data_IF_867280659240
#
_entry.id   IF_867280659240
#
_cell.length_a   1.000
_cell.length_b   1.000
_cell.length_c   1.000
_cell.angle_alpha   90.00
_cell.angle_beta   90.00
_cell.angle_gamma   90.00
#
_symmetry.space_group_name_H-M   'P 1'
#
loop_
_entity.id
_entity.type
_entity.pdbx_description
1 polymer ?
#
# COMPACT_ATOMS: atom_id res chain seq x y z
N UNK A 1 -19.13 -6.89 -10.14
CA UNK A 1 -19.04 -5.48 -9.24
C UNK A 1 -18.37 -5.93 -7.80
N UNK A 2 -16.76 -5.98 -7.64
CA UNK A 2 -16.92 -6.57 -6.48
C UNK A 2 -16.62 -5.04 -5.11
N UNK A 3 -17.73 -4.35 -5.09
CA UNK A 3 -18.29 -4.34 -3.94
C UNK A 3 -17.28 -2.56 -4.05
N UNK A 4 -16.48 -2.11 -4.98
CA UNK A 4 -15.65 -1.25 -4.60
C UNK A 4 -16.22 0.53 -4.02
N UNK A 5 -15.86 1.32 -3.15
CA UNK A 5 -16.22 2.16 -3.05
C UNK A 5 -15.89 3.23 -4.09
N UNK A 6 -17.51 3.28 -4.47
CA UNK A 6 -18.01 4.67 -5.80
C UNK A 6 -16.55 6.06 -5.53
N UNK A 7 -16.14 6.03 -4.38
CA UNK A 7 -14.93 7.35 -4.06
C UNK A 7 -13.79 7.00 -5.01
N UNK A 8 -13.33 6.11 -5.15
CA UNK A 8 -12.33 5.15 -5.93
C UNK A 8 -12.40 5.91 -7.20
N UNK A 9 -13.54 5.13 -7.80
CA UNK A 9 -14.15 5.06 -9.17
C UNK A 9 -14.44 6.55 -10.31
N UNK A 10 -14.68 7.09 -9.13
CA UNK A 10 -15.14 8.46 -9.92
C UNK A 10 -13.57 9.50 -10.01
N UNK A 11 -12.86 9.49 -11.77
CA UNK A 11 -12.23 10.35 -11.59
C UNK A 11 -12.02 11.65 -12.90
N UNK A 12 -13.24 11.40 -12.99
CA UNK A 12 -13.90 12.80 -13.55
C UNK A 12 -13.70 14.18 -12.98
N UNK A 13 -13.36 15.25 -14.25
CA UNK A 13 -13.05 16.67 -13.59
C UNK A 13 -13.86 17.18 -12.75
N UNK A 14 -15.25 17.10 -12.53
CA UNK A 14 -16.29 17.60 -11.97
C UNK A 14 -16.82 16.82 -10.45
N UNK A 15 -15.51 15.67 -10.44
CA UNK A 15 -16.29 14.56 -9.63
C UNK A 15 -15.99 14.85 -8.24
N UNK A 16 -15.59 16.02 -7.74
CA UNK A 16 -15.40 16.70 -6.45
C UNK A 16 -16.74 17.38 -5.87
N UNK A 17 -17.79 17.67 -6.82
CA UNK A 17 -18.55 18.57 -6.16
C UNK A 17 -20.11 17.74 -6.90
N UNK A 18 -19.77 16.35 -7.35
CA UNK A 18 -21.01 15.44 -7.29
C UNK A 18 -21.57 14.56 -6.16
N UNK A 19 -22.77 14.61 -5.91
CA UNK A 19 -23.39 13.57 -4.55
C UNK A 19 -23.00 12.02 -4.80
N UNK A 20 -22.54 11.91 -5.80
CA UNK A 20 -21.79 10.08 -5.91
C UNK A 20 -20.45 10.38 -6.38
N UNK A 21 -20.02 11.68 -6.55
CA UNK A 21 -18.34 11.91 -6.77
C UNK A 21 -17.41 11.29 -5.62
N UNK A 22 -16.62 12.07 -5.45
CA UNK A 22 -15.65 11.95 -4.50
C UNK A 22 -16.45 12.84 -2.77
N UNK A 23 -17.81 12.11 -2.97
CA UNK A 23 -18.10 12.36 -1.51
C UNK A 23 -18.54 11.08 -0.33
N UNK A 24 -18.49 11.49 0.39
CA UNK A 24 -18.73 10.30 2.16
C UNK A 24 -19.59 10.48 2.63
N UNK A 25 -20.15 9.72 3.19
CA UNK A 25 -21.08 9.62 4.25
C UNK A 25 -20.99 9.17 5.56
N UNK A 26 -21.57 10.11 6.12
CA UNK A 26 -20.66 9.88 8.09
C UNK A 26 -22.16 10.37 8.74
N UNK A 27 -22.33 9.40 9.78
CA UNK A 27 -23.23 10.02 11.12
C UNK A 27 -22.83 10.93 11.71
N UNK A 28 -23.99 11.43 12.69
CA UNK A 28 -23.49 11.91 14.14
C UNK A 28 -23.00 11.23 14.77
N UNK A 29 -22.82 9.78 15.29
CA UNK A 29 -21.81 9.33 16.03
C UNK A 29 -20.11 9.69 15.83
N UNK A 30 -20.21 9.49 14.25
CA UNK A 30 -18.76 9.77 14.19
C UNK A 30 -18.40 11.41 14.00
N UNK A 31 -19.38 12.25 14.24
CA UNK A 31 -19.30 13.79 14.81
C UNK A 31 -18.94 13.90 16.38
N UNK A 32 -19.37 13.03 16.90
CA UNK A 32 -19.49 13.12 18.32
C UNK A 32 -17.58 12.79 18.42
N UNK A 33 -17.43 11.50 17.32
CA UNK A 33 -16.02 10.84 17.93
C UNK A 33 -15.17 11.68 17.30
N UNK A 34 -15.38 12.07 16.24
CA UNK A 34 -14.34 12.71 14.97
C UNK A 34 -14.64 14.13 15.33
N UNK A 35 -14.73 14.98 16.67
CA UNK A 35 -15.20 16.22 16.68
C UNK A 35 -14.98 17.70 15.36
N UNK A 36 -15.42 17.98 14.99
CA UNK A 36 -15.51 19.06 13.97
C UNK A 36 -15.60 20.55 14.15
N UNK A 37 -15.25 21.26 13.34
CA UNK A 37 -15.31 23.02 13.83
C UNK A 37 -15.70 23.20 12.05
N UNK A 38 -16.83 24.85 12.35
CA UNK A 38 -16.72 25.35 10.86
C UNK A 38 -16.20 26.07 10.74
N UNK A 39 -15.87 26.68 9.55
CA UNK A 39 -15.13 28.06 9.07
C UNK A 39 -14.82 29.05 10.44
N UNK A 40 -15.72 29.17 10.89
CA UNK A 40 -16.03 30.48 12.28
C UNK A 40 -15.70 29.80 13.97
N UNK A 41 -15.34 28.41 13.87
CA UNK A 41 -14.67 27.59 15.31
C UNK A 41 -16.20 27.33 15.90
N UNK A 42 -17.02 27.33 15.29
CA UNK A 42 -18.54 26.83 15.71
C UNK A 42 -18.33 24.79 15.66
N UNK A 43 -18.94 24.11 16.66
CA UNK A 43 -19.50 22.36 16.40
C UNK A 43 -20.22 22.84 15.88
N UNK A 44 -19.95 21.43 14.51
CA UNK A 44 -20.52 21.37 13.49
C UNK A 44 -21.97 20.50 13.81
N UNK A 45 -22.10 19.51 15.08
CA UNK A 45 -23.18 19.01 15.55
C UNK A 45 -23.91 19.80 15.84
N UNK A 46 -24.14 21.02 16.67
CA UNK A 46 -24.77 22.21 16.88
C UNK A 46 -25.57 22.49 15.96
N UNK A 47 -24.77 22.69 14.29
CA UNK A 47 -25.90 23.03 12.97
C UNK A 47 -26.06 22.21 12.33
N UNK A 48 -26.41 20.66 12.82
CA UNK A 48 -27.22 19.77 11.86
C UNK A 48 -28.79 20.38 12.19
N UNK A 49 -29.48 20.02 10.94
CA UNK A 49 -31.24 20.19 10.75
C UNK A 49 -31.90 18.80 10.16
N UNK A 50 -32.32 18.51 11.72
CA UNK A 50 -32.88 17.40 11.75
C UNK A 50 -34.48 17.44 11.24
N UNK A 51 -34.65 18.03 10.14
CA UNK A 51 -36.02 18.28 9.28
C UNK A 51 -36.12 17.27 8.52
N UNK A 52 -36.92 16.46 7.91
CA UNK A 52 -37.67 15.57 7.24
C UNK A 52 -37.26 15.61 5.81
N UNK A 53 -37.06 16.69 5.09
CA UNK A 53 -36.87 17.56 4.08
C UNK A 53 -35.17 18.68 4.01
N UNK A 54 -34.34 17.78 4.46
CA UNK A 54 -33.66 19.03 4.67
C UNK A 54 -32.33 17.78 5.08
N UNK A 55 -31.14 17.98 3.78
CA UNK A 55 -30.06 17.09 3.66
C UNK A 55 -28.66 17.97 4.33
N UNK A 56 -28.10 16.99 5.39
CA UNK A 56 -26.96 18.16 5.98
C UNK A 56 -25.81 17.55 5.29
N UNK A 57 -25.05 18.90 4.32
CA UNK A 57 -23.75 18.20 4.09
C UNK A 57 -22.65 19.28 4.15
N UNK A 58 -21.19 18.83 4.87
CA UNK A 58 -20.09 19.27 5.08
C UNK A 58 -19.11 20.14 3.78
N UNK A 59 -19.11 21.06 3.07
CA UNK A 59 -18.51 21.98 2.37
C UNK A 59 -17.49 22.24 2.55
N UNK A 60 -15.65 22.15 2.02
CA UNK A 60 -14.74 22.72 2.09
C UNK A 60 -15.20 23.96 1.68
N UNK A 61 -14.60 25.09 2.11
CA UNK A 61 -14.79 26.24 1.70
C UNK A 61 -14.15 26.63 0.40
N UNK A 62 -13.05 25.87 0.00
CA UNK A 62 -12.77 26.33 -1.40
C UNK A 62 -13.88 25.99 -2.58
N UNK A 63 -14.84 25.21 -2.39
CA UNK A 63 -16.19 25.05 -3.00
C UNK A 63 -16.94 26.14 -2.87
N UNK A 64 -16.75 27.23 -2.40
CA UNK A 64 -18.30 28.05 -1.67
C UNK A 64 -18.27 28.74 -3.29
N UNK A 65 -17.44 28.88 -4.16
CA UNK A 65 -17.89 29.55 -6.00
C UNK A 65 -18.85 28.86 -6.56
N UNK A 66 -18.87 27.17 -6.04
CA UNK A 66 -19.62 26.27 -6.48
C UNK A 66 -20.96 26.37 -6.58
N UNK A 67 -21.26 26.73 -4.80
CA UNK A 67 -22.52 26.66 -3.98
C UNK A 67 -23.46 26.20 -4.98
N UNK A 68 -24.03 27.08 -5.72
CA UNK A 68 -25.78 26.94 -6.79
C UNK A 68 -25.42 25.34 -7.58
N UNK A 69 -24.31 25.14 -8.43
CA UNK A 69 -24.37 23.24 -8.63
C UNK A 69 -23.99 22.40 -7.56
N UNK A 70 -23.66 22.36 -6.28
CA UNK A 70 -23.22 21.64 -5.70
C UNK A 70 -24.85 21.71 -4.67
N UNK A 71 -25.67 22.56 -4.52
CA UNK A 71 -27.07 22.61 -4.09
C UNK A 71 -27.62 22.12 -5.09
N UNK A 72 -27.63 22.01 -6.39
CA UNK A 72 -28.37 21.17 -6.83
C UNK A 72 -28.05 20.29 -7.48
N UNK A 73 -27.16 19.75 -7.75
CA UNK A 73 -26.49 18.28 -7.56
C UNK A 73 -27.10 17.19 -6.43
N UNK A 74 -26.58 18.06 -4.77
CA UNK A 74 -27.18 17.31 -3.94
C UNK A 74 -28.81 17.22 -3.49
N UNK A 75 -29.87 17.95 -3.97
CA UNK A 75 -30.72 18.02 -4.01
C UNK A 75 -31.33 16.87 -4.97
N UNK A 76 -30.95 16.91 -5.98
CA UNK A 76 -31.60 15.66 -7.13
C UNK A 76 -31.14 14.73 -6.41
N UNK A 77 -29.80 14.35 -6.27
CA UNK A 77 -29.67 13.13 -5.01
C UNK A 77 -30.60 13.02 -4.42
N UNK A 78 -30.38 13.58 -3.12
CA UNK A 78 -31.13 13.27 -2.19
C UNK A 78 -32.27 13.29 -2.60
N UNK A 79 -33.46 14.27 -3.27
CA UNK A 79 -35.06 13.88 -3.40
C UNK A 79 -35.32 12.21 -4.37
N UNK A 80 -33.86 11.74 -5.34
CA UNK A 80 -34.02 10.03 -5.67
C UNK A 80 -34.01 9.48 -4.54
N UNK A 81 -32.90 9.63 -3.62
CA UNK A 81 -33.11 8.37 -2.10
C UNK A 81 -33.65 8.62 -1.59
N UNK A 82 -34.38 9.40 -0.90
CA UNK A 82 -36.04 9.59 -0.33
C UNK A 82 -37.00 9.35 -0.92
N UNK A 83 -37.21 8.89 -2.29
CA UNK A 83 -38.28 7.87 -3.22
C UNK A 83 -38.11 7.10 -4.05
N UNK A 84 -37.01 6.38 -3.13
CA UNK A 84 -36.47 4.83 -3.74
C UNK A 84 -37.94 4.00 -2.86
N UNK A 85 -38.44 3.69 -4.11
CA UNK A 85 -39.87 2.85 -3.96
C UNK A 85 -41.07 3.94 -3.25
N UNK A 86 -41.31 4.57 -4.32
CA UNK A 86 -42.55 5.69 -3.67
C UNK A 86 -43.10 5.89 -5.29
N UNK A 87 -44.07 5.85 -5.50
CA UNK A 87 -45.41 6.41 -6.60
C UNK A 87 -44.88 7.68 -6.67
N UNK A 88 -44.61 8.04 -7.91
CA UNK A 88 -44.05 9.47 -8.45
C UNK A 88 -44.71 10.48 -7.92
N UNK A 89 -46.61 10.47 -7.14
CA UNK A 89 -46.68 11.75 -6.39
C UNK A 89 -45.79 11.97 -5.08
N UNK A 90 -45.16 11.70 -4.27
CA UNK A 90 -43.96 12.25 -3.56
C UNK A 90 -42.98 13.15 -4.04
N UNK A 91 -42.82 13.11 -5.16
CA UNK A 91 -41.18 13.55 -5.89
C UNK A 91 -41.77 15.15 -5.77
N UNK A 92 -43.13 15.86 -5.37
CA UNK A 92 -43.19 17.26 -5.44
C UNK A 92 -43.00 17.82 -4.30
N UNK A 93 -42.64 17.19 -3.04
CA UNK A 93 -42.46 18.00 -2.06
C UNK A 93 -41.07 19.01 -1.89
N UNK A 94 -40.55 20.07 -2.20
CA UNK A 94 -39.27 20.31 -1.99
C UNK A 94 -38.26 19.87 -0.91
N UNK A 95 -37.19 19.83 -1.33
CA UNK A 95 -36.12 19.54 -0.47
C UNK A 95 -35.45 20.79 -0.71
N UNK A 96 -34.68 20.94 0.87
CA UNK A 96 -33.66 21.52 1.22
C UNK A 96 -32.21 21.17 1.51
N UNK A 97 -31.43 21.45 1.43
CA UNK A 97 -29.59 21.14 1.50
C UNK A 97 -29.11 22.53 2.68
N UNK A 98 -28.64 21.85 3.76
CA UNK A 98 -27.87 22.80 4.39
C UNK A 98 -26.86 22.28 4.65
N UNK A 99 -26.14 23.21 3.85
CA UNK A 99 -24.68 23.46 3.66
C UNK A 99 -24.24 24.15 5.15
N UNK A 100 -22.80 23.34 5.80
CA UNK A 100 -22.16 24.02 7.03
C UNK A 100 -20.57 23.73 6.07
N UNK A 101 -19.86 25.20 6.23
CA UNK A 101 -19.26 25.39 5.60
C UNK A 101 -17.53 24.81 6.71
N UNK A 102 -16.85 24.09 5.83
CA UNK A 102 -15.77 23.43 6.71
C UNK A 102 -14.47 23.89 6.20
N UNK A 103 -13.36 23.78 6.98
CA UNK A 103 -11.66 24.35 6.40
C UNK A 103 -11.68 22.85 5.46
N UNK A 104 -10.60 23.52 4.61
CA UNK A 104 -9.79 23.04 3.04
C UNK A 104 -9.46 21.67 3.08
N UNK A 105 -8.60 21.74 4.36
CA UNK A 105 -7.47 20.50 4.64
C UNK A 105 -7.99 19.72 6.06
N UNK A 106 -9.09 19.63 5.92
CA UNK A 106 -9.48 18.53 7.26
C UNK A 106 -9.60 17.19 6.22
N UNK A 107 -8.80 16.40 7.13
CA UNK A 107 -9.08 14.66 7.00
C UNK A 107 -9.91 13.82 7.52
N UNK A 108 -10.37 13.45 6.74
CA UNK A 108 -11.41 12.37 7.67
C UNK A 108 -11.21 11.09 8.06
N UNK A 109 -10.80 10.45 9.05
CA UNK A 109 -10.42 8.80 9.12
C UNK A 109 -11.76 8.22 9.18
N UNK A 110 -11.05 7.14 8.34
CA UNK A 110 -11.80 6.36 7.56
C UNK A 110 -11.54 4.67 7.90
N UNK A 111 -12.14 3.98 8.65
CA UNK A 111 -12.18 2.53 8.89
C UNK A 111 -11.85 1.73 7.22
N UNK A 112 -12.23 2.06 6.37
CA UNK A 112 -12.43 1.79 5.14
C UNK A 112 -11.14 1.12 4.70
N UNK A 113 -10.48 0.10 4.30
CA UNK A 113 -9.41 -0.58 3.92
C UNK A 113 -8.59 0.10 2.32
N UNK A 114 -9.55 0.26 1.85
CA UNK A 114 -9.07 0.58 -0.14
C UNK A 114 -8.73 1.61 0.02
N UNK A 115 -9.58 3.00 0.89
CA UNK A 115 -9.50 4.39 0.77
C UNK A 115 -8.55 4.81 1.97
N UNK A 116 -8.52 6.14 2.11
CA UNK A 116 -7.55 7.24 2.77
C UNK A 116 -6.20 7.02 2.93
N UNK A 117 -5.65 6.05 1.91
CA UNK A 117 -4.03 6.08 1.64
C UNK A 117 -3.36 5.62 2.98
N UNK A 118 -2.23 5.91 3.22
CA UNK A 118 -1.29 5.42 4.58
C UNK A 118 -1.61 6.34 5.73
N UNK A 119 -2.18 7.00 6.01
CA UNK A 119 -2.82 7.99 6.66
C UNK A 119 -4.20 7.19 7.37
N UNK A 120 -4.56 6.37 6.68
CA UNK A 120 -6.27 6.22 6.75
C UNK A 120 -7.00 7.23 6.96
N UNK A 121 -6.92 8.36 5.84
CA UNK A 121 -7.77 9.33 5.69
C UNK A 121 -7.92 9.99 4.42
N UNK A 122 -9.02 10.24 4.09
CA UNK A 122 -9.72 10.77 3.39
C UNK A 122 -9.78 12.20 3.21
N UNK A 123 -9.33 12.97 2.21
CA UNK A 123 -8.40 14.58 2.24
C UNK A 123 -9.84 15.42 1.43
N UNK A 124 -10.39 16.33 1.87
CA UNK A 124 -11.45 16.95 1.38
C UNK A 124 -12.21 16.61 0.59
N UNK A 125 -13.31 15.48 1.18
CA UNK A 125 -14.63 15.12 0.29
C UNK A 125 -15.46 16.37 0.35
N UNK A 126 -16.37 16.44 0.35
CA UNK A 126 -17.87 16.82 0.36
C UNK A 126 -18.25 15.47 1.21
N UNK A 127 -18.72 15.70 2.84
CA UNK A 127 -19.61 14.64 3.35
C UNK A 127 -20.98 15.12 3.68
N UNK A 128 -21.62 14.40 3.72
CA UNK A 128 -22.90 14.15 3.63
C UNK A 128 -23.27 13.42 5.06
N UNK A 129 -24.02 14.44 5.91
CA UNK A 129 -24.45 13.87 7.23
C UNK A 129 -26.21 13.31 7.00
N UNK A 130 -25.76 11.79 7.59
CA UNK A 130 -27.00 10.99 7.77
C UNK A 130 -27.85 10.77 8.68
N UNK A 131 -29.10 11.23 8.77
CA UNK A 131 -30.00 11.66 10.15
C UNK A 131 -30.91 11.02 9.69
N UNK A 132 -31.41 10.22 8.96
CA UNK A 132 -32.03 9.13 8.75
C UNK A 132 -33.56 9.71 8.44
N UNK A 133 -33.41 10.40 7.03
CA UNK A 133 -34.26 11.43 6.53
C UNK A 133 -34.47 10.74 5.17
N UNK A 134 -33.77 9.72 4.47
CA UNK A 134 -33.90 8.87 3.06
C UNK A 134 -34.37 7.83 3.29
N UNK A 135 -35.29 7.35 1.86
CA UNK A 135 -35.97 5.56 2.20
C UNK A 135 -35.11 4.81 2.69
N UNK A 136 -35.80 3.65 3.38
CA UNK A 136 -35.43 3.04 4.10
C UNK A 136 -34.95 2.25 3.11
N UNK A 137 -34.99 1.77 1.73
CA UNK A 137 -34.35 0.70 0.43
C UNK A 137 -32.93 1.83 0.72
N UNK A 138 -32.69 3.06 1.01
CA UNK A 138 -31.44 3.31 0.64
C UNK A 138 -30.32 2.95 1.76
N UNK A 139 -30.55 1.83 2.77
CA UNK A 139 -30.09 1.85 4.13
C UNK A 139 -29.37 0.31 3.26
N UNK A 140 -29.28 -0.06 2.11
CA UNK A 140 -28.72 -1.70 1.73
C UNK A 140 -27.06 -2.02 2.07
N UNK A 141 -27.11 -0.56 1.21
CA UNK A 141 -25.05 -0.34 1.65
C UNK A 141 -24.72 -0.34 3.27
N UNK A 142 -25.97 0.06 4.22
CA UNK A 142 -24.95 -0.47 5.56
C UNK A 142 -25.14 -1.64 5.91
N UNK A 143 -25.73 -3.27 5.05
CA UNK A 143 -25.68 -4.48 5.39
C UNK A 143 -24.25 -4.38 4.21
N UNK A 144 -23.18 -4.31 3.91
CA UNK A 144 -22.53 -3.93 3.05
C UNK A 144 -21.29 -3.92 4.03
N UNK A 145 -20.20 -4.23 3.21
CA UNK A 145 -18.69 -3.64 4.16
C UNK A 145 -18.23 -2.38 4.43
N UNK A 146 -19.30 -1.54 4.17
CA UNK A 146 -18.98 -0.11 4.27
C UNK A 146 -19.59 0.35 5.73
N UNK A 147 -20.21 -0.07 6.59
CA UNK A 147 -20.67 0.10 8.03
C UNK A 147 -19.68 -0.43 9.00
N UNK A 148 -19.75 0.83 9.94
CA UNK A 148 -18.60 0.27 11.47
C UNK A 148 -19.42 0.86 12.27
N UNK A 149 -18.94 0.31 13.26
CA UNK A 149 -19.15 0.47 14.64
C UNK A 149 -17.86 0.10 15.90
N UNK A 150 -18.09 0.45 16.78
CA UNK A 150 -17.13 0.47 18.04
C UNK A 150 -17.58 -0.62 18.79
N UNK A 151 -16.74 -1.72 19.26
CA UNK A 151 -16.81 -3.17 20.33
C UNK A 151 -15.45 -2.62 21.24
N UNK A 152 -16.12 -2.73 22.42
CA UNK A 152 -15.63 -3.21 23.32
C UNK A 152 -14.90 -4.47 23.58
N UNK A 153 -15.81 -5.46 23.48
CA UNK A 153 -15.88 -6.83 23.34
C UNK A 153 -14.81 -7.53 22.70
N UNK A 154 -14.35 -8.26 23.45
CA UNK A 154 -13.83 -9.66 22.42
C UNK A 154 -13.64 -10.84 21.19
N UNK A 155 -15.47 -10.47 21.32
CA UNK A 155 -16.05 -10.96 20.51
C UNK A 155 -17.89 -10.00 20.10
N UNK A 156 -17.19 -8.61 19.17
CA UNK A 156 -17.81 -7.63 18.52
C UNK A 156 -19.42 -8.38 18.32
N UNK A 157 -19.28 -9.23 17.39
CA UNK A 157 -20.48 -10.00 17.42
C UNK A 157 -21.78 -10.02 18.42
N UNK A 158 -21.17 -10.43 19.67
CA UNK A 158 -22.42 -10.72 20.25
C UNK A 158 -22.82 -9.31 21.13
N UNK A 159 -22.58 -8.34 20.71
CA UNK A 159 -22.77 -6.73 20.89
C UNK A 159 -24.00 -6.14 19.91
N UNK A 160 -24.30 -7.15 19.01
CA UNK A 160 -25.48 -6.40 17.76
C UNK A 160 -26.14 -7.46 17.71
N UNK A 161 -25.75 -9.03 17.97
CA UNK A 161 -26.80 -10.43 17.84
C UNK A 161 -27.89 -10.02 18.93
N UNK A 162 -28.50 -9.27 19.58
CA UNK A 162 -29.83 -9.47 20.67
C UNK A 162 -30.39 -8.38 19.42
N UNK A 163 -29.81 -7.27 18.94
CA UNK A 163 -30.51 -6.14 18.10
C UNK A 163 -31.23 -7.27 16.63
N UNK A 164 -29.79 -8.13 16.20
CA UNK A 164 -30.49 -8.34 15.13
C UNK A 164 -31.27 -9.24 15.12
N UNK A 165 -31.29 -10.21 16.32
CA UNK A 165 -32.58 -10.94 16.66
C UNK A 165 -34.06 -10.32 16.96
N UNK A 166 -34.04 -9.31 17.68
CA UNK A 166 -34.77 -8.66 17.63
C UNK A 166 -35.96 -8.20 16.69
N UNK A 167 -34.99 -7.97 15.45
CA UNK A 167 -35.63 -7.64 14.00
C UNK A 167 -35.38 -8.68 12.77
N UNK A 168 -35.20 -9.78 13.35
CA UNK A 168 -34.80 -10.82 12.24
C UNK A 168 -34.02 -10.62 11.17
N UNK A 169 -32.94 -10.22 11.44
CA UNK A 169 -31.83 -9.80 10.72
C UNK A 169 -30.39 -10.78 10.48
N UNK A 170 -30.61 -11.95 11.63
CA UNK A 170 -29.54 -12.59 12.07
C UNK A 170 -29.12 -13.00 10.81
N UNK A 171 -29.90 -13.91 9.28
CA UNK A 171 -29.63 -14.44 8.43
C UNK A 171 -28.56 -13.59 7.61
N UNK A 172 -28.91 -12.07 7.06
CA UNK A 172 -28.65 -11.20 6.94
C UNK A 172 -27.38 -10.87 7.05
N UNK A 173 -26.95 -10.66 8.04
CA UNK A 173 -25.54 -10.63 8.94
C UNK A 173 -25.10 -11.50 9.47
N UNK A 174 -24.53 -12.70 8.71
CA UNK A 174 -24.16 -13.93 9.56
C UNK A 174 -22.53 -13.63 10.45
N UNK A 175 -21.70 -12.59 9.87
CA UNK A 175 -20.63 -12.29 10.30
C UNK A 175 -20.18 -10.85 10.70
N UNK A 176 -19.15 -10.34 10.90
CA UNK A 176 -18.41 -8.89 11.12
C UNK A 176 -17.17 -9.28 11.25
N UNK A 177 -16.68 -8.41 10.75
CA UNK A 177 -14.87 -8.33 10.41
C UNK A 177 -14.49 -7.28 11.12
N UNK A 178 -13.50 -7.41 12.18
CA UNK A 178 -12.53 -6.56 12.53
C UNK A 178 -11.22 -5.75 11.94
N UNK A 179 -11.93 -4.22 11.82
CA UNK A 179 -10.40 -3.32 10.75
C UNK A 179 -9.44 -3.85 11.20
N UNK A 180 -9.25 -4.04 12.43
CA UNK A 180 -7.46 -4.65 12.95
C UNK A 180 -7.30 -5.77 12.28
N UNK A 181 -7.59 -6.98 12.41
CA UNK A 181 -7.15 -7.83 11.63
C UNK A 181 -7.47 -8.11 10.08
N UNK A 182 -8.03 -6.97 9.46
CA UNK A 182 -7.47 -7.15 8.00
C UNK A 182 -6.15 -6.28 7.68
N UNK A 183 -5.58 -5.42 8.69
CA UNK A 183 -4.50 -4.59 8.16
C UNK A 183 -3.42 -5.21 9.20
N UNK A 184 -3.99 -6.04 9.97
CA UNK A 184 -2.75 -7.51 10.59
C UNK A 184 -2.60 -8.57 9.01
N UNK A 185 -3.64 -8.79 8.86
CA UNK A 185 -3.43 -9.82 7.74
C UNK A 185 -2.46 -9.28 6.08
N UNK A 186 -2.72 -7.94 6.13
CA UNK A 186 -2.16 -7.33 5.30
C UNK A 186 -0.60 -7.17 5.45
N UNK A 187 -0.48 -6.94 6.91
CA UNK A 187 0.94 -7.10 7.07
C UNK A 187 1.63 -8.56 7.40
N UNK A 188 0.98 -9.48 7.84
CA UNK A 188 1.37 -11.02 7.57
C UNK A 188 1.58 -10.98 5.89
N UNK A 189 0.78 -10.79 4.90
CA UNK A 189 1.42 -11.20 3.37
C UNK A 189 2.65 -10.55 3.06
N UNK A 190 2.76 -8.61 3.42
CA UNK A 190 3.69 -8.23 3.33
C UNK A 190 5.04 -9.05 4.50
N UNK A 191 4.96 -9.44 5.04
CA UNK A 191 5.48 -10.33 5.88
C UNK A 191 6.17 -11.16 5.31
N UNK A 192 5.18 -12.25 4.53
CA UNK A 192 5.43 -13.56 3.73
C UNK A 192 6.14 -13.08 2.85
N UNK A 193 5.80 -12.22 1.92
CA UNK A 193 6.58 -11.51 1.02
C UNK A 193 8.10 -11.45 1.07
N UNK A 194 8.30 -10.49 1.89
CA UNK A 194 10.26 -10.36 2.76
C UNK A 194 10.66 -11.63 3.10
N UNK A 195 10.23 -12.70 3.31
CA UNK A 195 10.79 -14.01 3.45
C UNK A 195 11.09 -14.50 2.66
N UNK A 196 9.86 -14.73 1.24
CA UNK A 196 10.39 -14.90 0.30
C UNK A 196 11.54 -14.55 -0.60
N UNK A 197 11.78 -13.05 -0.28
CA UNK A 197 12.59 -12.40 -1.10
C UNK A 197 14.14 -12.02 -0.65
N UNK A 198 14.08 -12.20 0.61
CA UNK A 198 15.10 -13.03 1.18
C UNK A 198 15.58 -13.59 1.31
N UNK A 199 14.82 -14.89 1.18
CA UNK A 199 15.53 -16.53 0.60
C UNK A 199 16.06 -16.56 -0.82
N UNK A 200 15.37 -15.79 -1.63
CA UNK A 200 15.55 -15.66 -2.86
C UNK A 200 16.94 -14.92 -3.24
N UNK A 201 16.94 -13.94 -2.15
CA UNK A 201 18.46 -13.12 -2.42
C UNK A 201 19.82 -14.31 -1.37
N UNK A 202 19.36 -15.38 -1.05
CA UNK A 202 20.04 -15.70 0.06
C UNK A 202 20.76 -16.89 -1.22
N UNK A 203 19.89 -17.30 -1.56
CA UNK A 203 20.05 -18.47 -2.96
C UNK A 203 20.61 -18.31 -4.05
N UNK A 204 20.71 -16.61 -4.72
CA UNK A 204 21.28 -16.18 -5.65
C UNK A 204 22.69 -15.46 -5.01
N UNK A 205 22.82 -15.78 -3.95
CA UNK A 205 24.32 -15.16 -3.35
C UNK A 205 24.95 -16.28 -3.15
N UNK A 206 24.44 -17.53 -2.74
CA UNK A 206 25.35 -18.57 -2.81
C UNK A 206 25.66 -19.09 -4.35
N UNK A 207 24.84 -18.86 -5.29
CA UNK A 207 24.75 -19.19 -6.67
C UNK A 207 25.95 -18.31 -7.41
N UNK A 208 26.24 -17.07 -6.66
CA UNK A 208 27.14 -16.62 -7.17
C UNK A 208 28.44 -16.67 -6.60
N UNK A 209 28.89 -16.88 -5.40
CA UNK A 209 29.68 -17.18 -5.18
C UNK A 209 30.28 -18.59 -5.32
N UNK A 210 29.50 -19.37 -5.67
CA UNK A 210 29.96 -20.58 -6.40
C UNK A 210 30.31 -20.54 -7.50
N UNK A 211 29.83 -19.88 -8.63
CA UNK A 211 30.21 -19.34 -10.03
C UNK A 211 31.83 -18.75 -10.30
N UNK A 212 31.82 -18.08 -9.25
CA UNK A 212 32.86 -17.15 -8.99
C UNK A 212 34.11 -18.04 -8.59
N UNK A 213 33.94 -19.23 -7.81
CA UNK A 213 34.98 -20.23 -7.29
C UNK A 213 35.67 -21.28 -8.59
N UNK A 214 34.19 -21.50 -8.93
CA UNK A 214 34.16 -22.18 -10.10
C UNK A 214 35.03 -21.82 -11.85
N UNK A 215 34.64 -20.32 -12.05
CA UNK A 215 35.40 -19.88 -12.61
C UNK A 215 36.76 -19.52 -12.35
N UNK A 216 37.33 -19.29 -11.19
CA UNK A 216 38.12 -19.35 -10.73
C UNK A 216 39.66 -20.39 -10.76
N UNK A 217 38.66 -21.39 -10.33
CA UNK A 217 38.93 -22.87 -10.26
C UNK A 217 39.06 -23.05 -12.32
N UNK A 218 38.38 -23.17 -12.89
CA UNK A 218 38.67 -23.29 -14.26
C UNK A 218 39.69 -22.58 -14.93
N UNK A 219 40.14 -21.66 -14.53
CA UNK A 219 41.23 -20.83 -15.35
C UNK A 219 42.57 -21.11 -14.66
N UNK A 220 42.77 -22.04 -13.07
CA UNK A 220 43.88 -22.46 -13.32
C UNK A 220 44.21 -23.26 -13.36
N UNK A 221 43.15 -23.94 -13.83
CA UNK A 221 43.41 -25.72 -14.70
C UNK A 221 43.63 -25.34 -16.02
N UNK A 222 42.96 -24.57 -16.45
CA UNK A 222 43.05 -24.64 -18.02
C UNK A 222 44.36 -23.76 -18.79
N UNK A 223 44.63 -22.65 -18.09
CA UNK A 223 45.78 -21.91 -18.00
C UNK A 223 47.47 -22.28 -17.39
N UNK A 224 47.65 -22.95 -16.49
CA UNK A 224 48.68 -23.71 -15.40
C UNK A 224 49.59 -23.99 -15.92
N UNK A 225 50.13 -23.87 -17.48
CA UNK A 225 51.71 -24.15 -18.14
C UNK A 225 51.73 -22.78 -18.39
N UNK A 226 50.75 -21.84 -19.11
CA UNK A 226 50.98 -20.46 -19.63
C UNK A 226 51.20 -20.15 -18.39
N UNK A 227 50.71 -19.75 -17.07
CA UNK A 227 50.91 -19.28 -15.54
C UNK A 227 52.54 -19.16 -15.13
N UNK A 228 52.73 -20.52 -15.39
CA UNK A 228 54.01 -21.11 -14.72
C UNK A 228 55.69 -20.41 -15.65
N UNK A 229 55.44 -20.50 -16.90
CA UNK A 229 56.08 -20.47 -18.06
C UNK A 229 56.34 -18.56 -17.75
N UNK A 230 54.88 -17.80 -18.13
CA UNK A 230 55.19 -16.43 -17.60
C UNK A 230 55.92 -16.05 -16.15
N UNK A 231 55.46 -16.64 -15.10
CA UNK A 231 56.48 -16.73 -14.00
C UNK A 231 57.53 -16.69 -13.94
N UNK A 232 57.83 -18.08 -14.45
CA UNK A 232 59.89 -18.31 -14.56
C UNK A 232 60.24 -17.00 -15.50
N UNK A 233 59.35 -16.46 -16.85
CA UNK A 233 60.43 -15.18 -17.77
C UNK A 233 59.96 -13.66 -16.96
N UNK A 234 59.90 -13.88 -15.75
CA UNK A 234 59.83 -12.49 -14.55
C UNK A 234 58.66 -11.85 -14.97
N UNK A 235 57.07 -12.35 -15.21
CA UNK A 235 56.29 -11.10 -15.74
C UNK A 235 55.95 -11.25 -14.38
N UNK A 236 55.23 -10.03 -13.99
CA UNK A 236 54.37 -9.43 -12.85
C UNK A 236 53.16 -10.40 -13.29
N UNK A 237 52.50 -10.45 -11.85
CA UNK A 237 51.21 -11.47 -11.22
C UNK A 237 50.46 -10.03 -12.03
N UNK A 238 50.46 -9.14 -12.16
CA UNK A 238 49.02 -8.32 -12.70
C UNK A 238 48.77 -8.66 -14.06
N UNK A 239 50.59 -8.39 -15.22
CA UNK A 239 50.35 -8.62 -16.25
C UNK A 239 49.82 -10.52 -17.05
N UNK A 240 50.09 -11.53 -15.78
CA UNK A 240 49.92 -12.85 -15.72
C UNK A 240 48.67 -12.92 -15.91
N UNK A 241 47.71 -12.42 -15.04
CA UNK A 241 46.37 -12.61 -14.50
C UNK A 241 45.15 -11.67 -15.12
N UNK A 242 45.63 -10.90 -16.01
CA UNK A 242 44.73 -9.32 -16.43
C UNK A 242 43.41 -9.77 -17.18
N UNK A 243 43.00 -10.61 -17.86
CA UNK A 243 41.91 -11.41 -17.90
C UNK A 243 40.81 -11.46 -17.39
N UNK A 244 41.51 -12.28 -16.45
CA UNK A 244 40.76 -13.19 -15.04
C UNK A 244 40.46 -12.12 -14.44
N UNK A 245 41.12 -11.51 -13.95
CA UNK A 245 40.70 -9.83 -13.44
C UNK A 245 39.81 -8.97 -13.93
N UNK A 246 39.83 -8.78 -15.29
CA UNK A 246 38.72 -8.39 -15.97
C UNK A 246 37.38 -8.63 -15.69
N UNK A 247 37.60 -10.16 -16.15
CA UNK A 247 36.46 -11.13 -15.91
C UNK A 247 35.71 -10.58 -14.53
N UNK A 248 36.18 -10.72 -13.68
CA UNK A 248 36.10 -10.75 -11.77
C UNK A 248 35.41 -8.77 -12.38
N UNK A 249 36.31 -8.19 -12.20
CA UNK A 249 35.67 -6.53 -12.58
C UNK A 249 34.17 -6.62 -13.26
N UNK A 250 33.98 -6.79 -14.55
CA UNK A 250 32.83 -6.94 -15.20
C UNK A 250 31.76 -7.81 -14.37
N UNK A 251 31.61 -8.94 -13.67
CA UNK A 251 30.97 -9.87 -13.02
C UNK A 251 29.90 -9.10 -11.72
N UNK A 252 31.18 -7.86 -10.89
CA UNK A 252 31.06 -7.12 -10.01
C UNK A 252 30.50 -5.93 -10.17
N UNK A 253 30.61 -5.53 -11.33
CA UNK A 253 29.86 -3.83 -11.80
C UNK A 253 28.41 -4.90 -12.69
N UNK A 254 28.09 -5.60 -12.54
CA UNK A 254 26.52 -6.16 -13.20
C UNK A 254 26.15 -6.57 -11.63
N UNK A 255 26.90 -7.22 -11.14
CA UNK A 255 26.02 -7.17 -9.42
C UNK A 255 26.01 -5.82 -8.87
N UNK A 256 26.77 -4.54 -8.64
CA UNK A 256 26.38 -3.97 -8.46
C UNK A 256 25.20 -2.83 -9.25
N UNK A 257 25.24 -2.66 -10.22
CA UNK A 257 23.90 -2.44 -10.88
C UNK A 257 22.87 -2.99 -10.62
N UNK A 258 22.54 -4.11 -10.21
CA UNK A 258 21.45 -4.53 -10.19
C UNK A 258 21.42 -3.72 -8.05
N UNK A 259 22.14 -4.05 -8.02
CA UNK A 259 21.42 -3.24 -6.43
C UNK A 259 21.95 -1.78 -6.20
N UNK A 260 21.87 -1.15 -7.05
CA UNK A 260 21.50 0.54 -6.76
C UNK A 260 20.61 0.72 -7.11
N UNK A 261 19.87 -0.01 -8.05
CA UNK A 261 18.47 0.39 -8.84
C UNK A 261 17.28 1.41 -8.00
N UNK A 262 17.36 0.93 -6.53
CA UNK A 262 16.24 1.61 -6.13
C UNK A 262 16.76 2.00 -4.78
N UNK A 263 17.82 1.69 -3.76
CA UNK A 263 17.81 1.99 -2.47
C UNK A 263 19.85 2.26 -2.84
N UNK A 264 20.17 3.45 -2.90
CA UNK A 264 21.71 3.60 -3.07
C UNK A 264 22.51 3.34 -2.12
N UNK A 265 22.49 4.18 -1.18
CA UNK A 265 23.02 3.62 0.39
C UNK A 265 23.18 2.63 0.36
N UNK A 266 22.09 1.76 0.36
CA UNK A 266 22.07 0.55 1.40
C UNK A 266 22.72 -0.66 0.72
N UNK A 267 22.47 -0.34 -1.03
CA UNK A 267 23.05 -1.38 -2.09
C UNK A 267 24.59 -0.95 -2.21
N UNK A 268 25.28 -0.20 -1.95
CA UNK A 268 26.49 0.18 -1.68
C UNK A 268 27.24 -0.55 -0.47
N UNK A 269 26.52 -0.50 0.59
CA UNK A 269 27.02 -1.20 1.59
C UNK A 269 27.26 -2.85 1.66
N UNK A 270 26.26 -3.17 1.17
CA UNK A 270 25.72 -4.76 0.91
C UNK A 270 27.03 -4.98 0.25
N UNK A 271 26.98 -4.20 -1.30
CA UNK A 271 28.08 -4.33 -2.30
C UNK A 271 29.72 -4.56 -1.87
N UNK A 272 30.06 -3.34 -0.94
CA UNK A 272 31.34 -3.53 -0.15
C UNK A 272 31.78 -4.77 0.76
N UNK A 273 30.62 -5.46 1.71
CA UNK A 273 30.78 -6.30 2.10
C UNK A 273 31.05 -7.35 1.04
N UNK A 274 30.24 -7.44 0.46
CA UNK A 274 30.42 -8.81 -0.93
C UNK A 274 31.89 -8.84 -1.50
N UNK A 275 32.60 -7.20 -1.76
CA UNK A 275 33.63 -7.60 -2.37
C UNK A 275 35.07 -8.00 -1.44
N UNK A 276 34.57 -7.81 -0.17
CA UNK A 276 35.52 -8.05 0.85
C UNK A 276 35.76 -9.43 1.10
N UNK A 277 34.36 -10.52 0.89
CA UNK A 277 34.09 -11.48 1.10
C UNK A 277 35.15 -12.35 0.05
N UNK A 278 35.12 -11.57 -1.46
CA UNK A 278 35.13 -11.65 -2.53
C UNK A 278 36.55 -12.04 -2.69
N UNK A 279 37.64 -10.78 -2.34
CA UNK A 279 38.75 -10.68 -1.81
C UNK A 279 39.80 -11.78 -1.43
N UNK A 280 38.86 -12.14 0.03
CA UNK A 280 39.61 -13.46 1.00
C UNK A 280 39.47 -14.55 0.01
N UNK A 281 38.06 -14.75 -0.51
CA UNK A 281 38.20 -16.01 -1.01
C UNK A 281 39.10 -16.15 -2.50
N UNK A 282 39.35 -15.29 -3.29
CA UNK A 282 40.56 -15.03 -4.16
C UNK A 282 41.32 -15.36 -4.06
N UNK A 283 42.04 -14.74 -3.07
CA UNK A 283 43.45 -14.62 -2.26
C UNK A 283 44.09 -15.86 -1.78
N UNK A 284 42.75 -16.96 -1.08
CA UNK A 284 43.22 -18.17 -0.65
C UNK A 284 43.08 -19.27 -1.84
N UNK A 285 42.42 -19.18 -2.84
CA UNK A 285 41.95 -19.88 -4.19
C UNK A 285 43.51 -19.86 -4.74
N UNK A 286 43.97 -18.24 -5.45
CA UNK A 286 44.87 -18.44 -5.83
C UNK A 286 46.67 -18.72 -4.94
N UNK A 287 46.68 -18.52 -3.73
CA UNK A 287 47.61 -19.24 -2.80
C UNK A 287 48.06 -20.44 -2.55
N UNK A 288 46.43 -21.28 -2.66
CA UNK A 288 46.00 -22.63 -2.95
C UNK A 288 46.69 -23.20 -4.33
N UNK A 289 46.20 -23.08 -5.33
CA UNK A 289 46.19 -23.42 -6.89
C UNK A 289 47.26 -23.49 -7.12
N UNK A 290 48.09 -22.03 -6.79
CA UNK A 290 49.43 -21.79 -7.29
C UNK A 290 50.78 -22.85 -6.63
N UNK A 291 50.25 -23.32 -5.43
CA UNK A 291 51.13 -24.07 -5.09
C UNK A 291 51.18 -25.26 -5.04
N UNK A 292 49.46 -25.57 -5.28
CA UNK A 292 49.61 -26.85 -6.11
C UNK A 292 49.36 -27.45 -7.49
N UNK A 293 49.79 -26.44 -8.97
CA UNK A 293 50.18 -26.32 -9.69
C UNK A 293 51.82 -26.34 -9.95
N UNK A 294 52.38 -25.51 -9.09
CA UNK A 294 53.84 -25.98 -9.29
C UNK A 294 54.47 -26.77 -8.34
N UNK A 295 54.01 -27.22 -7.68
CA UNK A 295 53.83 -28.88 -6.96
C UNK A 295 53.61 -29.86 -8.23
N UNK A 296 52.75 -29.72 -8.78
CA UNK A 296 52.35 -30.51 -10.02
C UNK A 296 53.39 -30.92 -10.87
N UNK A 297 53.47 -29.12 -11.50
CA UNK A 297 54.41 -29.23 -12.98
C UNK A 297 56.09 -29.83 -12.75
N UNK A 298 56.66 -29.50 -11.11
CA UNK A 298 57.70 -29.79 -11.16
C UNK A 298 57.80 -31.34 -10.77
N UNK A 299 56.83 -31.71 -10.13
CA UNK A 299 56.56 -33.47 -10.46
C UNK A 299 56.55 -34.13 -11.60
N UNK A 300 56.46 -33.65 -12.89
CA UNK A 300 56.40 -33.73 -13.97
C UNK A 300 54.75 -35.00 -14.34
N UNK A 301 53.97 -34.02 -13.46
CA UNK A 301 52.47 -34.85 -13.62
C UNK A 301 52.04 -33.90 -14.81
N UNK A 302 51.56 -34.74 -15.62
CA UNK A 302 50.22 -34.03 -16.59
C UNK A 302 49.02 -33.50 -16.33
#
# INVERSE_FOLDING_TARGET
DEGDPLYLVNEEEDSNIEADGKTITIDENYLKLHKRENINGKDVLNQIVHKKYTRNILVPIKFKSDEKKIVKNFKEDFNFKRTLSDNSEKIKTPVDINIIYVRNNIKYPTYEQTIGGKDNKIKAPIAIVETGNVSKRNFQHYMAMCYFFESKSKQPYNDIEPILKKYHLTSDLPAIESVYNTKIDEMKEIKGEIVKYVVLALLTLISFIIALITAIHLYFVNWKYTIFIKYNLGYSTLSTHKYPLLLLILMNFILLMLLVNHHLVEGLVIFGSILVLEIIIVAFEFLILNQKNKNDILKGKE
#
